data_IF_187409961618
#
_entry.id   IF_187409961618
#
_cell.length_a   1.000
_cell.length_b   1.000
_cell.length_c   1.000
_cell.angle_alpha   90.00
_cell.angle_beta   90.00
_cell.angle_gamma   90.00
#
_symmetry.space_group_name_H-M   'P 1'
#
loop_
_entity.id
_entity.type
_entity.pdbx_description
1 polymer ?
#
# COMPACT_ATOMS: atom_id res chain seq x y z
N UNK A 1 1.08 11.39 -24.09
CA UNK A 1 2.13 10.47 -23.02
C UNK A 1 1.80 8.89 -23.00
N UNK A 2 3.15 8.33 -23.78
CA UNK A 2 3.01 6.79 -23.71
C UNK A 2 4.06 6.84 -22.29
N UNK A 3 3.43 6.40 -21.46
CA UNK A 3 4.35 6.41 -20.34
C UNK A 3 4.96 4.67 -20.83
N UNK A 4 6.46 4.78 -20.47
CA UNK A 4 7.02 3.18 -21.02
C UNK A 4 6.75 1.99 -19.89
N UNK A 5 7.75 0.99 -19.84
CA UNK A 5 7.66 -0.18 -19.11
C UNK A 5 7.93 -0.21 -17.55
N UNK A 6 7.50 -0.05 -16.67
CA UNK A 6 7.94 -0.26 -15.02
C UNK A 6 8.79 -1.70 -14.97
N UNK A 7 9.77 -2.19 -14.52
CA UNK A 7 9.36 -3.57 -13.76
C UNK A 7 10.16 -3.83 -12.38
N UNK A 8 9.47 -4.14 -11.89
CA UNK A 8 9.99 -4.30 -9.82
C UNK A 8 9.81 -5.91 -9.68
N UNK A 9 10.17 -5.97 -8.47
CA UNK A 9 10.18 -7.28 -7.64
C UNK A 9 11.26 -7.60 -7.80
N UNK A 10 12.07 -8.89 -7.37
CA UNK A 10 13.07 -10.04 -7.24
C UNK A 10 13.39 -9.80 -9.19
N UNK A 11 12.85 -10.48 -9.74
CA UNK A 11 13.10 -10.99 -10.93
C UNK A 11 13.74 -9.49 -11.84
N UNK A 12 13.09 -8.32 -11.66
CA UNK A 12 13.45 -7.35 -12.34
C UNK A 12 15.08 -6.51 -12.10
N UNK A 13 15.49 -7.39 -11.24
CA UNK A 13 17.10 -7.24 -10.62
C UNK A 13 18.39 -7.86 -11.75
N UNK A 14 17.54 -9.45 -12.18
CA UNK A 14 18.48 -9.98 -13.32
C UNK A 14 19.42 -9.38 -13.91
N UNK A 15 20.62 -9.37 -14.41
CA UNK A 15 21.54 -8.75 -15.06
C UNK A 15 20.64 -9.20 -16.92
N UNK A 16 20.94 -7.88 -17.61
CA UNK A 16 20.28 -7.89 -18.83
C UNK A 16 18.68 -7.74 -19.07
N UNK A 17 18.32 -7.71 -17.90
CA UNK A 17 16.50 -7.77 -18.11
C UNK A 17 15.79 -6.37 -18.46
N UNK A 18 16.36 -5.73 -18.23
CA UNK A 18 15.87 -3.71 -18.86
C UNK A 18 15.99 -3.84 -20.11
N UNK A 19 17.33 -4.49 -20.66
CA UNK A 19 17.70 -4.60 -22.24
C UNK A 19 16.70 -5.65 -23.01
N UNK A 20 16.67 -6.74 -22.45
CA UNK A 20 15.41 -8.01 -23.39
C UNK A 20 14.02 -6.69 -22.97
N UNK A 21 13.76 -6.32 -21.92
CA UNK A 21 12.44 -5.91 -22.11
C UNK A 21 12.42 -4.63 -23.06
N UNK A 22 13.53 -3.81 -23.51
CA UNK A 22 13.55 -3.15 -24.42
C UNK A 22 13.00 -3.22 -25.53
N UNK A 23 14.12 -4.77 -25.67
CA UNK A 23 13.84 -5.43 -27.04
C UNK A 23 12.53 -5.80 -27.68
N UNK A 24 12.12 -6.84 -26.29
CA UNK A 24 10.63 -7.21 -26.62
C UNK A 24 9.32 -6.18 -26.47
N UNK A 25 9.27 -4.98 -25.65
CA UNK A 25 8.35 -4.26 -26.02
C UNK A 25 8.40 -2.77 -26.83
N UNK A 26 9.55 -3.00 -27.15
CA UNK A 26 9.91 -1.24 -28.83
C UNK A 26 9.47 -0.29 -27.42
N UNK A 27 9.55 0.10 -26.52
CA UNK A 27 9.48 0.74 -25.59
C UNK A 27 10.48 1.14 -24.32
N UNK A 28 10.67 2.33 -24.00
CA UNK A 28 11.58 2.77 -22.80
C UNK A 28 11.14 1.65 -21.58
N UNK A 29 11.96 0.94 -21.10
CA UNK A 29 12.02 0.20 -19.57
C UNK A 29 12.75 0.71 -18.39
N UNK A 30 12.11 0.65 -17.48
CA UNK A 30 13.07 1.24 -16.18
C UNK A 30 12.49 0.46 -15.39
N UNK A 31 13.72 0.22 -14.52
CA UNK A 31 13.39 -0.36 -13.26
C UNK A 31 12.55 1.17 -11.86
N UNK A 32 12.00 0.40 -11.38
CA UNK A 32 10.74 0.75 -10.43
C UNK A 32 11.39 0.18 -8.73
N UNK A 33 11.91 1.07 -8.03
CA UNK A 33 11.53 1.17 -6.51
C UNK A 33 10.27 1.90 -6.11
N UNK A 34 9.87 1.17 -5.35
CA UNK A 34 8.89 1.88 -3.68
C UNK A 34 9.44 4.16 -3.25
N UNK A 35 8.20 4.55 -3.54
CA UNK A 35 8.34 5.60 -3.51
C UNK A 35 8.10 6.37 -2.29
N UNK A 36 7.98 7.48 -1.79
CA UNK A 36 6.69 7.90 -0.92
C UNK A 36 6.98 7.28 0.33
N UNK A 37 7.86 6.97 1.22
CA UNK A 37 8.51 6.51 2.17
C UNK A 37 9.26 7.12 2.91
N UNK A 38 9.51 7.28 4.18
CA UNK A 38 10.37 8.57 4.83
C UNK A 38 11.02 7.40 5.78
N UNK A 39 11.99 7.38 6.71
CA UNK A 39 12.78 7.46 8.00
C UNK A 39 13.86 5.63 7.14
N UNK A 40 12.73 4.92 6.23
CA UNK A 40 13.57 3.80 5.96
C UNK A 40 13.93 3.62 4.55
N UNK A 41 14.33 4.65 4.40
CA UNK A 41 14.60 4.87 2.81
C UNK A 41 15.53 3.98 2.22
N UNK A 42 16.60 4.33 2.58
CA UNK A 42 18.32 3.58 2.49
C UNK A 42 17.62 1.72 2.34
N UNK A 43 17.05 1.57 3.05
CA UNK A 43 16.57 -0.30 3.13
C UNK A 43 15.37 -0.32 1.95
N UNK A 44 14.60 0.64 1.83
CA UNK A 44 13.34 -0.10 0.67
C UNK A 44 13.82 0.66 -0.52
N UNK A 45 15.02 1.08 -0.89
CA UNK A 45 15.24 2.09 -2.53
C UNK A 45 15.60 0.38 -3.18
N UNK A 46 14.90 -0.44 -3.17
CA UNK A 46 14.99 -2.26 -3.38
C UNK A 46 13.59 -2.33 -4.74
N UNK A 47 13.32 -3.05 -6.00
CA UNK A 47 12.78 -3.26 -6.26
C UNK A 47 11.46 -4.33 -6.12
N UNK A 48 12.55 -5.24 -4.93
CA UNK A 48 11.73 -6.49 -4.27
C UNK A 48 10.70 -5.86 -3.13
N UNK A 49 10.76 -4.81 -2.97
CA UNK A 49 9.98 -4.14 -1.96
C UNK A 49 8.15 -2.94 -2.49
N UNK A 50 8.57 -3.43 -4.06
CA UNK A 50 7.06 -2.63 -4.20
C UNK A 50 5.91 -2.88 -3.42
N UNK A 51 5.82 -4.30 -3.90
CA UNK A 51 4.72 -4.66 -3.28
C UNK A 51 3.94 -4.83 -1.34
N UNK A 52 4.99 -4.74 -1.26
CA UNK A 52 5.33 -4.52 0.59
C UNK A 52 4.66 -2.85 0.42
N UNK A 53 5.40 -2.99 0.47
CA UNK A 53 5.71 -1.07 0.35
C UNK A 53 4.14 -0.17 -0.14
N UNK A 54 4.01 -1.03 -1.60
CA UNK A 54 2.76 -0.46 -2.16
C UNK A 54 0.99 -0.54 -1.05
N UNK A 55 1.01 -1.73 -0.68
CA UNK A 55 0.11 -2.70 0.43
C UNK A 55 0.06 -1.50 1.39
N UNK A 56 0.91 -1.05 1.93
CA UNK A 56 1.14 -0.33 3.56
C UNK A 56 0.59 0.75 3.14
N UNK A 57 1.44 1.49 2.06
CA UNK A 57 0.54 2.84 1.67
C UNK A 57 -1.05 2.67 0.95
N UNK A 58 -1.15 1.48 0.62
CA UNK A 58 -2.33 1.46 0.17
C UNK A 58 -3.60 1.62 1.38
N UNK A 59 -3.15 0.42 2.41
CA UNK A 59 -3.74 0.70 3.88
C UNK A 59 -3.72 2.23 4.25
N UNK A 60 -2.87 3.13 4.38
CA UNK A 60 -2.22 3.80 5.36
C UNK A 60 -3.30 5.15 4.36
N UNK A 61 -3.69 5.58 2.99
CA UNK A 61 -4.33 5.95 2.52
C UNK A 61 -6.09 5.83 2.90
N UNK A 62 -6.49 4.52 2.74
CA UNK A 62 -7.70 3.89 2.49
C UNK A 62 -8.19 3.55 4.61
N UNK A 63 -7.55 4.11 5.32
CA UNK A 63 -7.33 4.04 6.30
C UNK A 63 -8.62 5.09 6.71
N UNK A 64 -8.68 6.20 6.54
CA UNK A 64 -9.60 7.32 6.23
C UNK A 64 -10.80 6.86 5.71
N UNK A 65 -10.72 6.70 4.88
CA UNK A 65 -12.49 5.85 4.20
C UNK A 65 -12.74 5.12 4.61
N UNK A 66 -12.28 4.11 6.04
CA UNK A 66 -12.78 3.29 6.39
C UNK A 66 -13.16 3.88 8.02
N UNK A 67 -12.46 5.19 8.47
CA UNK A 67 -12.77 5.97 9.60
C UNK A 67 -14.13 6.42 9.93
N UNK A 68 -14.99 6.63 8.65
CA UNK A 68 -16.39 6.83 8.79
C UNK A 68 -17.30 5.82 9.01
N UNK A 69 -16.82 4.73 9.33
CA UNK A 69 -17.98 3.71 9.99
C UNK A 69 -17.27 2.99 11.62
N UNK A 70 -16.08 4.12 11.85
CA UNK A 70 -15.66 4.00 13.55
C UNK A 70 -17.20 4.83 14.37
N UNK A 71 -17.99 3.60 15.02
CA UNK A 71 -18.80 4.66 15.62
C UNK A 71 -18.07 5.70 16.86
N UNK A 72 -18.69 6.77 16.79
CA UNK A 72 -17.89 7.62 17.34
C UNK A 72 -18.14 7.24 18.89
N UNK A 73 -17.11 6.53 19.58
CA UNK A 73 -17.38 6.30 20.78
C UNK A 73 -17.31 7.55 21.88
N UNK A 74 -18.00 8.56 21.44
CA UNK A 74 -17.83 9.23 22.61
C UNK A 74 -18.58 8.73 24.09
N UNK A 75 -18.94 9.29 24.55
CA UNK A 75 -19.34 9.11 26.22
C UNK A 75 -20.85 8.42 25.99
N UNK A 76 -21.10 8.98 24.97
CA UNK A 76 -23.04 8.35 24.54
C UNK A 76 -22.85 6.93 23.89
N UNK A 77 -22.04 6.69 23.46
CA UNK A 77 -21.41 5.45 22.83
C UNK A 77 -21.19 4.26 23.66
N UNK A 78 -20.49 4.82 24.61
CA UNK A 78 -20.56 3.78 26.03
C UNK A 78 -21.67 3.73 26.83
N UNK A 79 -22.44 4.97 27.08
CA UNK A 79 -23.96 4.72 27.59
C UNK A 79 -24.40 3.72 26.87
N UNK A 80 -24.82 3.55 25.48
CA UNK A 80 -25.53 2.75 24.88
C UNK A 80 -25.55 1.28 24.75
N UNK A 81 -24.21 1.05 25.44
CA UNK A 81 -23.56 -0.15 25.03
C UNK A 81 -24.08 -0.69 26.40
N UNK A 82 -23.96 0.11 27.46
CA UNK A 82 -24.24 -0.41 28.72
C UNK A 82 -25.93 -0.66 28.67
N UNK A 83 -26.65 0.42 28.37
CA UNK A 83 -28.44 -0.14 28.31
C UNK A 83 -28.60 -1.02 27.35
N UNK A 84 -28.01 -1.76 26.53
CA UNK A 84 -27.90 -3.04 25.58
C UNK A 84 -28.15 -4.35 26.36
N UNK A 85 -26.80 -4.08 27.23
CA UNK A 85 -26.37 -5.36 28.03
C UNK A 85 -27.23 -5.57 29.05
N UNK A 86 -27.54 -4.25 29.30
CA UNK A 86 -28.90 -4.23 31.09
C UNK A 86 -30.24 -4.87 30.29
N UNK A 87 -30.29 -4.73 29.12
CA UNK A 87 -31.91 -5.02 28.07
C UNK A 87 -31.32 -6.57 27.85
N UNK A 88 -30.23 -6.93 27.94
CA UNK A 88 -30.37 -8.46 27.22
C UNK A 88 -30.34 -9.36 28.24
N UNK A 89 -30.15 -8.81 29.87
CA UNK A 89 -30.03 -9.95 30.99
C UNK A 89 -31.10 -9.80 32.01
N UNK A 90 -32.33 -8.69 31.74
CA UNK A 90 -33.08 -9.08 32.47
C UNK A 90 -34.15 -9.12 31.28
#
# INVERSE_FOLDING_TARGET
VAAGVVLTGGSSRIEGVVELAEEIFHMPVRLGVPQNVDGLVDVVRNPIYATGVGLLLFGHRHRDARAGERPVGGVRGVWERMRRWFQRTL
#
